data_IF_074724365689
#
_entry.id   IF_074724365689
#
_cell.length_a   1.000
_cell.length_b   1.000
_cell.length_c   1.000
_cell.angle_alpha   90.00
_cell.angle_beta   90.00
_cell.angle_gamma   90.00
#
_symmetry.space_group_name_H-M   'P 1'
#
loop_
_entity.id
_entity.type
_entity.pdbx_description
1 polymer ?
#
# COMPACT_ATOMS: atom_id res chain seq x y z
N UNK A 1 -15.61 -23.00 5.13
CA UNK A 1 -15.17 -22.52 6.96
C UNK A 1 -14.87 -21.12 6.18
N UNK A 2 -14.89 -19.85 6.31
CA UNK A 2 -14.09 -18.53 6.14
C UNK A 2 -13.06 -18.02 7.60
N UNK A 3 -12.56 -18.26 7.44
CA UNK A 3 -11.16 -17.04 8.39
C UNK A 3 -11.00 -16.28 8.09
N UNK A 4 -10.79 -14.96 9.39
CA UNK A 4 -10.32 -13.76 9.24
C UNK A 4 -8.38 -13.92 8.50
N UNK A 5 -8.71 -13.00 7.89
CA UNK A 5 -6.90 -13.16 7.32
C UNK A 5 -6.27 -12.38 8.44
N UNK A 6 -6.37 -11.40 8.43
CA UNK A 6 -5.95 -10.17 9.10
C UNK A 6 -7.12 -9.26 10.65
N UNK A 7 -6.90 -9.20 11.32
CA UNK A 7 -7.59 -8.75 12.59
C UNK A 7 -7.17 -7.09 12.45
N UNK A 8 -6.08 -6.80 11.57
CA UNK A 8 -5.90 -5.06 11.63
C UNK A 8 -7.34 -4.23 11.60
N UNK A 9 -7.52 -3.35 12.67
CA UNK A 9 -8.51 -2.75 12.51
C UNK A 9 -7.89 -0.93 11.60
N UNK A 10 -8.15 -0.76 10.26
CA UNK A 10 -7.59 0.74 9.91
C UNK A 10 -9.05 1.49 10.07
N UNK A 11 -8.03 3.14 10.39
CA UNK A 11 -9.43 4.13 9.98
C UNK A 11 -9.73 4.18 8.83
N UNK A 12 -9.04 4.19 7.73
CA UNK A 12 -9.63 4.05 6.01
C UNK A 12 -9.02 2.65 5.57
N UNK A 13 -9.12 1.58 5.63
CA UNK A 13 -8.20 0.25 4.58
C UNK A 13 -9.22 0.35 3.15
N UNK A 14 -8.01 0.56 2.65
CA UNK A 14 -7.77 0.91 0.83
C UNK A 14 -6.97 -0.18 0.16
N UNK A 15 -7.50 0.15 -1.32
CA UNK A 15 -5.83 -0.42 -2.01
C UNK A 15 -5.58 -2.03 -1.92
N UNK A 16 -6.11 -2.63 -2.15
CA UNK A 16 -6.26 -3.97 -1.55
C UNK A 16 -5.67 -4.68 -2.95
N UNK A 17 -4.15 -5.12 -3.03
CA UNK A 17 -2.68 -5.69 -3.74
C UNK A 17 -2.25 -7.41 -3.31
N UNK A 18 -3.04 -7.89 -4.33
CA UNK A 18 -2.45 -9.12 -4.76
C UNK A 18 -1.12 -9.42 -5.60
N UNK A 19 0.15 -9.64 -4.77
CA UNK A 19 1.34 -9.88 -5.43
C UNK A 19 1.86 -11.44 -5.74
N UNK A 20 1.45 -11.63 -7.21
CA UNK A 20 1.55 -12.83 -7.40
C UNK A 20 2.58 -13.81 -7.15
N UNK A 21 3.77 -13.39 -7.44
CA UNK A 21 5.22 -14.23 -7.19
C UNK A 21 5.08 -14.31 -5.77
N UNK A 22 5.19 -12.94 -5.14
CA UNK A 22 5.42 -13.40 -3.50
C UNK A 22 4.40 -14.31 -2.93
N UNK A 23 3.18 -14.27 -3.80
CA UNK A 23 1.54 -14.82 -2.99
C UNK A 23 1.36 -13.72 -1.59
N UNK A 24 1.61 -12.66 -1.91
CA UNK A 24 0.93 -11.73 -0.82
C UNK A 24 0.60 -11.05 -0.88
N UNK A 25 -0.50 -10.82 0.26
CA UNK A 25 -1.49 -9.78 0.13
C UNK A 25 -1.60 -8.38 0.86
N UNK A 26 -1.20 -7.16 -0.19
CA UNK A 26 -1.07 -5.63 0.48
C UNK A 26 -2.50 -4.80 0.54
N UNK A 27 -2.20 -4.18 1.63
CA UNK A 27 -3.30 -3.25 1.88
C UNK A 27 -3.08 -1.41 2.32
N UNK A 28 -3.68 -0.56 2.67
CA UNK A 28 -3.37 0.20 2.82
C UNK A 28 -4.21 0.80 4.02
N UNK A 29 -3.71 1.55 4.96
CA UNK A 29 -4.67 2.32 6.01
C UNK A 29 -4.33 3.87 6.13
N UNK A 30 -4.91 4.60 4.59
CA UNK A 30 -4.88 5.54 4.36
C UNK A 30 -4.56 6.63 5.16
N UNK A 31 -5.25 7.02 6.35
CA UNK A 31 -5.11 7.93 7.25
C UNK A 31 -3.71 7.34 8.20
N UNK A 32 -3.48 6.30 8.47
CA UNK A 32 -2.35 5.95 9.36
C UNK A 32 -1.12 6.02 8.39
N UNK A 33 -1.05 6.53 7.26
CA UNK A 33 0.14 6.69 6.48
C UNK A 33 0.75 4.90 6.10
N UNK A 34 -0.09 4.36 6.86
CA UNK A 34 0.60 2.72 6.42
C UNK A 34 -0.22 2.02 5.50
N UNK A 35 1.44 1.08 5.00
CA UNK A 35 1.22 -0.24 4.31
C UNK A 35 1.23 -1.35 4.91
N UNK A 36 0.34 -2.33 4.89
CA UNK A 36 0.07 -3.78 5.69
C UNK A 36 0.30 -4.67 4.65
N UNK A 37 0.86 -5.65 5.10
CA UNK A 37 0.73 -7.27 4.53
C UNK A 37 0.53 -8.00 5.87
N UNK A 38 0.66 -9.76 5.30
CA UNK A 38 0.37 -10.53 6.48
C UNK A 38 1.09 -12.04 5.71
N UNK A 39 2.45 -12.21 6.41
CA UNK A 39 3.17 -13.95 5.73
C UNK A 39 3.05 -14.82 6.84
N UNK A 40 3.03 -16.04 7.14
CA UNK A 40 3.34 -17.02 8.03
C UNK A 40 3.91 -16.40 8.76
N UNK A 41 5.00 -15.59 8.86
CA UNK A 41 5.87 -15.15 9.87
C UNK A 41 5.06 -13.73 10.46
N UNK A 42 3.77 -13.72 10.30
CA UNK A 42 2.72 -12.96 10.21
C UNK A 42 2.80 -11.60 9.94
N UNK A 43 1.73 -10.49 10.68
CA UNK A 43 1.74 -9.09 10.02
C UNK A 43 3.19 -8.34 9.60
N UNK A 44 3.45 -7.46 8.86
CA UNK A 44 4.10 -6.34 8.21
C UNK A 44 3.29 -5.06 8.42
N UNK A 45 3.97 -4.01 8.25
CA UNK A 45 3.88 -2.96 8.26
C UNK A 45 4.91 -1.98 8.32
N UNK A 46 4.65 -1.24 6.97
CA UNK A 46 5.87 -0.29 6.36
C UNK A 46 4.92 1.20 6.69
N UNK A 47 5.33 2.73 7.84
CA UNK A 47 5.21 3.70 7.95
C UNK A 47 5.68 4.72 6.89
N UNK A 48 4.56 5.27 6.38
CA UNK A 48 5.12 6.73 6.00
C UNK A 48 4.91 7.26 6.02
N UNK A 49 5.82 9.06 5.67
CA UNK A 49 5.47 10.54 6.59
C UNK A 49 4.49 11.29 5.69
N UNK A 50 3.43 10.56 4.54
CA UNK A 50 2.54 10.96 3.92
C UNK A 50 1.73 9.88 3.84
N UNK A 51 0.62 10.50 3.21
CA UNK A 51 -0.82 9.37 2.76
C UNK A 51 0.10 8.68 1.25
N UNK A 52 -0.45 7.62 1.75
CA UNK A 52 -0.02 6.42 0.48
C UNK A 52 -1.40 5.62 0.24
N UNK A 53 -1.85 5.45 -0.74
CA UNK A 53 -3.17 4.77 -1.41
C UNK A 53 -3.79 4.38 -2.24
N UNK A 54 -2.27 3.82 -2.98
CA UNK A 54 -2.17 2.35 -3.99
C UNK A 54 -1.50 2.22 -4.69
N UNK A 55 -0.88 0.80 -4.73
CA UNK A 55 0.05 0.56 -5.27
C UNK A 55 -0.23 -0.88 -6.45
N UNK A 56 1.34 -0.78 -7.33
CA UNK A 56 1.07 -1.64 -8.70
C UNK A 56 2.43 -2.80 -8.27
N UNK A 57 2.33 -3.63 -8.21
CA UNK A 57 4.13 -4.67 -8.63
C UNK A 57 4.56 -4.55 -9.92
N UNK A 58 6.47 -4.27 -9.59
CA UNK A 58 6.75 -3.97 -10.50
C UNK A 58 7.35 -5.05 -10.64
N UNK A 59 8.10 -5.79 -9.68
CA UNK A 59 9.04 -7.25 -9.97
C UNK A 59 9.10 -7.68 -8.04
N UNK A 60 9.47 -8.84 -8.27
CA UNK A 60 9.72 -9.52 -6.31
C UNK A 60 9.46 -8.34 -5.22
N UNK A 61 10.38 -7.81 -5.83
CA UNK A 61 10.73 -7.15 -4.29
C UNK A 61 10.23 -5.72 -4.40
N UNK A 62 10.06 -5.18 -5.45
CA UNK A 62 9.41 -3.71 -5.49
C UNK A 62 7.92 -3.53 -5.79
N UNK A 63 7.58 -2.27 -5.34
CA UNK A 63 6.28 -1.94 -5.56
C UNK A 63 6.23 -0.35 -5.65
N UNK A 64 5.29 -0.05 -7.21
CA UNK A 64 5.08 1.18 -7.79
C UNK A 64 4.29 2.06 -6.31
N UNK A 65 4.43 2.73 -5.31
CA UNK A 65 3.86 3.06 -5.02
C UNK A 65 3.42 4.79 -5.39
N UNK A 66 1.99 5.18 -4.96
CA UNK A 66 1.33 6.75 -4.84
C UNK A 66 0.88 7.12 -3.48
N UNK A 67 2.02 8.19 -3.54
CA UNK A 67 1.23 9.08 -2.27
C UNK A 67 0.28 9.81 -2.96
N UNK A 68 -0.18 11.23 -2.42
CA UNK A 68 -0.90 12.24 -2.05
C UNK A 68 0.01 13.68 -3.49
N UNK A 69 1.08 13.41 -3.53
CA UNK A 69 2.55 14.44 -4.27
C UNK A 69 3.20 13.86 -5.15
N UNK A 70 3.48 12.50 -5.26
CA UNK A 70 4.53 11.16 -5.45
C UNK A 70 3.92 10.13 -5.67
N UNK A 71 4.84 9.41 -6.81
CA UNK A 71 5.14 8.29 -7.29
C UNK A 71 6.56 7.65 -7.04
N UNK A 72 7.01 6.78 -6.32
CA UNK A 72 8.12 6.29 -5.82
C UNK A 72 8.14 4.70 -6.41
N UNK A 73 9.05 3.63 -6.22
CA UNK A 73 9.49 2.55 -6.13
C UNK A 73 9.91 2.14 -4.68
N UNK A 74 9.11 1.03 -4.31
CA UNK A 74 9.30 1.18 -2.71
C UNK A 74 9.56 -0.08 -2.91
N UNK A 75 10.90 -0.29 -2.30
CA UNK A 75 11.62 -2.03 -1.81
C UNK A 75 10.65 -2.46 -0.50
N UNK A 76 9.62 -4.32 -0.56
CA UNK A 76 9.38 -4.46 0.57
C UNK A 76 10.23 -4.90 1.58
N UNK A 77 11.97 -5.41 0.95
CA UNK A 77 12.72 -6.26 1.81
C UNK A 77 13.10 -5.06 3.19
N UNK A 78 13.48 -3.95 2.47
CA UNK A 78 14.37 -3.13 3.59
C UNK A 78 13.19 -1.65 3.61
N UNK A 79 12.15 -1.47 2.65
CA UNK A 79 11.51 -0.09 2.54
C UNK A 79 12.16 1.08 1.80
N UNK A 80 12.98 1.04 1.47
CA UNK A 80 13.65 2.07 0.76
C UNK A 80 13.22 2.48 -0.23
N UNK A 81 12.72 3.64 -0.63
CA UNK A 81 12.31 4.31 -2.00
C UNK A 81 13.34 4.82 -2.63
N UNK A 82 13.12 4.97 -4.18
CA UNK A 82 13.83 4.89 -5.39
C UNK A 82 12.93 5.86 -6.36
N UNK A 83 13.71 6.25 -7.20
CA UNK A 83 13.16 6.92 -8.98
C UNK A 83 11.57 7.77 -8.50
N UNK A 84 11.66 8.49 -7.85
CA UNK A 84 10.66 9.56 -7.07
C UNK A 84 10.23 10.26 -8.22
N UNK A 85 8.92 10.49 -8.65
CA UNK A 85 8.35 11.13 -9.56
C UNK A 85 7.19 12.21 -8.76
N UNK A 86 7.43 13.47 -8.86
CA UNK A 86 6.13 14.61 -8.04
C UNK A 86 5.17 14.32 -9.51
N UNK A 87 3.86 14.16 -8.68
CA UNK A 87 2.92 14.65 -9.20
C UNK A 87 2.48 15.92 -9.14
N UNK A 88 2.47 16.42 -10.47
CA UNK A 88 1.28 17.96 -10.50
C UNK A 88 0.63 18.18 -10.91
N UNK A 89 -0.26 17.07 -11.02
CA UNK A 89 -1.47 16.75 -11.72
C UNK A 89 -2.46 17.87 -10.22
N UNK A 90 -3.77 18.41 -10.65
CA UNK A 90 -4.52 18.80 -9.48
C UNK A 90 -5.90 17.36 -9.16
N UNK A 91 -5.84 17.37 -7.88
CA UNK A 91 -6.91 16.55 -7.21
C UNK A 91 -8.22 16.59 -7.72
N UNK A 92 -8.77 15.93 -8.11
CA UNK A 92 -10.63 15.78 -7.97
C UNK A 92 -10.79 15.97 -6.66
N UNK A 93 -12.55 15.85 -6.75
CA UNK A 93 -13.40 16.16 -5.32
C UNK A 93 -13.24 14.39 -5.12
N UNK A 94 -12.86 13.79 -3.93
CA UNK A 94 -13.51 12.74 -3.20
C UNK A 94 -15.03 11.82 -3.65
N UNK A 95 -14.83 11.10 -4.94
CA UNK A 95 -16.21 10.64 -5.07
C UNK A 95 -15.66 9.75 -3.84
N UNK A 96 -16.98 9.31 -2.73
CA UNK A 96 -16.55 7.91 -2.35
C UNK A 96 -17.51 7.13 -2.90
N UNK A 97 -16.98 6.00 -3.37
CA UNK A 97 -17.48 4.49 -3.96
C UNK A 97 -17.14 3.66 -2.72
N UNK A 98 -18.04 3.69 -2.51
CA UNK A 98 -17.94 2.96 -0.72
C UNK A 98 -18.50 1.13 -1.50
N UNK A 99 -17.47 0.48 -1.52
CA UNK A 99 -17.36 -0.90 -2.35
C UNK A 99 -18.38 -1.82 -1.07
#
# INVERSE_FOLDING_TARGET
MVDVFDDTQCSLGEGPLWHPERKQFFWFDINAHRLYSRTDAGRQVWQFDAPVSAAGWVDRDRLLIASDTELFLFNVEDGGRTYTLRVDATGQEEHRVIL
#
